data_IF_393410329958
#
_entry.id   IF_393410329958
#
_cell.length_a   1.000
_cell.length_b   1.000
_cell.length_c   1.000
_cell.angle_alpha   90.00
_cell.angle_beta   90.00
_cell.angle_gamma   90.00
#
_symmetry.space_group_name_H-M   'P 1'
#
loop_
_entity.id
_entity.type
_entity.pdbx_description
1 polymer ?
#
# COMPACT_ATOMS: atom_id res chain seq x y z
N UNK A 1 3.69 -2.03 -13.98
CA UNK A 1 3.93 -1.74 -15.49
C UNK A 1 5.59 -1.57 -15.83
N UNK A 2 6.09 -0.70 -15.14
CA UNK A 2 7.48 0.19 -15.35
C UNK A 2 8.53 -1.31 -15.50
N UNK A 3 8.56 -2.03 -15.06
CA UNK A 3 9.51 -3.22 -14.96
C UNK A 3 9.28 -4.35 -16.24
N UNK A 4 7.74 -4.23 -16.85
CA UNK A 4 7.51 -4.90 -17.88
C UNK A 4 8.28 -4.44 -19.16
N UNK A 5 7.55 -2.90 -18.73
CA UNK A 5 8.56 -2.13 -20.27
C UNK A 5 10.27 -1.79 -20.31
N UNK A 6 10.53 -2.28 -19.28
CA UNK A 6 12.19 -2.44 -19.19
C UNK A 6 12.59 -3.81 -19.98
N UNK A 7 11.89 -4.76 -19.07
CA UNK A 7 11.90 -6.23 -19.62
C UNK A 7 12.09 -6.34 -20.95
N UNK A 8 10.18 -5.58 -21.42
CA UNK A 8 10.38 -5.41 -23.04
C UNK A 8 11.43 -4.79 -23.58
N UNK A 9 12.41 -3.35 -23.19
CA UNK A 9 13.26 -2.84 -24.13
C UNK A 9 12.46 -1.72 -24.59
N UNK A 10 11.94 -1.09 -24.25
CA UNK A 10 10.80 0.02 -24.24
C UNK A 10 10.96 0.83 -23.68
N UNK A 11 11.29 1.02 -21.96
CA UNK A 11 11.96 2.13 -21.18
C UNK A 11 13.39 1.45 -20.71
N UNK A 12 14.42 2.82 -20.17
CA UNK A 12 15.57 2.47 -19.99
C UNK A 12 15.58 2.57 -18.66
N UNK A 13 14.96 2.97 -17.79
CA UNK A 13 14.79 3.49 -16.60
C UNK A 13 13.39 3.18 -16.06
N UNK A 14 12.97 3.03 -14.85
CA UNK A 14 11.57 2.90 -14.21
C UNK A 14 11.67 3.25 -12.88
N UNK A 15 10.49 3.57 -11.94
CA UNK A 15 10.43 3.70 -10.69
C UNK A 15 9.33 2.26 -10.51
N UNK A 16 10.04 1.22 -9.53
CA UNK A 16 9.80 0.29 -8.89
C UNK A 16 10.00 0.02 -7.31
N UNK A 17 8.45 -0.67 -6.71
CA UNK A 17 8.53 -0.88 -5.47
C UNK A 17 9.61 -1.69 -5.04
N UNK A 18 10.75 -2.01 -4.30
CA UNK A 18 11.64 -3.30 -4.06
C UNK A 18 11.05 -4.35 -3.70
N UNK A 19 9.67 -4.49 -3.08
CA UNK A 19 9.56 -6.12 -3.51
C UNK A 19 9.00 -6.44 -4.77
N UNK A 20 8.44 -5.36 -5.83
CA UNK A 20 8.48 -5.69 -7.07
C UNK A 20 9.39 -6.57 -7.60
N UNK A 21 10.57 -4.97 -7.54
CA UNK A 21 11.97 -5.76 -7.82
C UNK A 21 12.19 -7.00 -7.54
N UNK A 22 12.29 -7.02 -6.42
CA UNK A 22 12.60 -8.26 -5.60
C UNK A 22 11.87 -9.85 -6.44
N UNK A 23 10.81 -9.38 -6.67
CA UNK A 23 9.86 -10.89 -7.23
C UNK A 23 10.27 -10.98 -8.46
N UNK A 24 10.41 -9.81 -9.21
CA UNK A 24 10.50 -9.77 -11.17
C UNK A 24 12.75 -10.29 -10.81
N UNK A 25 13.02 -10.31 -10.37
CA UNK A 25 14.51 -10.54 -10.15
C UNK A 25 14.60 -12.34 -10.09
N UNK A 26 13.89 -12.60 -9.20
CA UNK A 26 13.73 -13.68 -8.25
C UNK A 26 12.78 -14.90 -9.18
N UNK A 27 12.08 -14.43 -10.04
CA UNK A 27 10.66 -15.12 -11.04
C UNK A 27 9.90 -15.53 -9.83
N UNK A 28 9.24 -14.63 -8.93
CA UNK A 28 8.67 -15.46 -7.67
C UNK A 28 7.20 -14.05 -7.38
N UNK A 29 6.58 -14.81 -7.09
CA UNK A 29 4.81 -13.88 -7.16
C UNK A 29 4.32 -13.89 -8.30
N UNK A 30 3.95 -12.84 -8.74
CA UNK A 30 3.02 -12.57 -10.12
C UNK A 30 4.09 -12.76 -11.43
N UNK A 31 5.24 -12.98 -10.84
CA UNK A 31 6.72 -12.73 -12.29
C UNK A 31 7.01 -14.82 -11.91
N UNK A 32 6.23 -15.61 -11.46
CA UNK A 32 6.88 -17.07 -11.61
C UNK A 32 6.23 -17.19 -12.82
N UNK A 33 7.47 -17.95 -13.97
CA UNK A 33 7.85 -18.10 -14.93
C UNK A 33 8.33 -16.85 -15.88
N UNK A 34 8.42 -16.24 -15.18
CA UNK A 34 8.71 -14.75 -16.14
C UNK A 34 9.84 -14.00 -15.09
N UNK A 35 11.16 -14.52 -15.35
CA UNK A 35 12.11 -14.01 -14.17
C UNK A 35 12.64 -12.96 -14.93
N UNK A 36 13.46 -11.96 -14.68
CA UNK A 36 14.11 -10.94 -14.68
C UNK A 36 15.44 -10.14 -14.21
N UNK A 37 16.65 -11.75 -14.54
CA UNK A 37 17.84 -11.32 -13.89
C UNK A 37 18.04 -10.24 -14.15
N UNK A 38 18.48 -9.60 -15.05
CA UNK A 38 18.86 -8.36 -15.52
C UNK A 38 18.48 -6.94 -15.13
N UNK A 39 17.31 -7.36 -14.33
CA UNK A 39 16.80 -5.85 -13.58
C UNK A 39 18.23 -5.23 -12.93
N UNK A 40 18.18 -4.21 -12.96
CA UNK A 40 19.57 -3.79 -11.65
C UNK A 40 18.81 -2.44 -11.20
N UNK A 41 18.67 -2.50 -9.77
CA UNK A 41 18.39 -1.05 -9.10
C UNK A 41 19.82 -0.30 -9.05
N UNK A 42 19.59 1.00 -10.15
CA UNK A 42 20.25 1.90 -9.21
C UNK A 42 20.63 2.92 -8.20
N UNK A 43 19.41 3.57 -7.77
CA UNK A 43 19.17 4.14 -6.25
C UNK A 43 17.80 4.29 -6.45
N UNK A 44 17.52 4.52 -4.62
CA UNK A 44 16.18 4.38 -4.20
C UNK A 44 16.43 5.85 -3.82
N UNK A 45 15.00 6.02 -3.86
CA UNK A 45 14.39 7.41 -4.28
C UNK A 45 13.78 8.37 -2.92
N UNK A 46 12.76 7.34 -2.30
CA UNK A 46 12.23 7.37 -1.02
C UNK A 46 11.46 6.05 -0.30
N UNK A 47 11.49 6.42 1.08
CA UNK A 47 10.35 5.38 1.61
C UNK A 47 9.04 5.47 1.07
N UNK A 48 8.57 4.57 0.99
CA UNK A 48 7.04 4.66 0.73
C UNK A 48 5.96 3.20 1.75
N UNK A 49 5.66 4.06 3.10
CA UNK A 49 4.95 3.18 3.78
C UNK A 49 3.78 3.03 2.92
N UNK A 50 3.65 1.19 3.29
CA UNK A 50 1.90 1.24 2.98
C UNK A 50 1.17 1.61 3.95
N UNK A 51 0.11 2.00 3.91
CA UNK A 51 -0.73 3.34 4.54
C UNK A 51 -2.52 2.66 4.47
N UNK A 52 -2.63 2.22 5.42
CA UNK A 52 -4.22 2.03 4.92
C UNK A 52 -5.32 3.47 5.92
N UNK A 53 -5.69 4.15 4.96
CA UNK A 53 -6.61 5.23 5.56
C UNK A 53 -8.21 4.86 5.92
N UNK A 54 -8.48 5.38 7.07
CA UNK A 54 -9.99 5.15 7.40
C UNK A 54 -10.59 6.58 7.45
N UNK A 55 -11.97 6.21 6.66
CA UNK A 55 -12.69 7.74 7.27
C UNK A 55 -13.00 7.66 8.72
N UNK A 56 -13.09 8.51 9.56
CA UNK A 56 -13.38 9.26 10.92
C UNK A 56 -15.01 8.17 11.28
N UNK A 57 -15.57 8.15 10.45
CA UNK A 57 -16.91 7.50 10.74
C UNK A 57 -16.87 6.10 10.61
N UNK A 58 -16.20 5.69 10.40
CA UNK A 58 -16.24 4.00 9.89
C UNK A 58 -15.50 3.36 11.34
N UNK A 59 -14.73 3.89 12.28
CA UNK A 59 -14.13 3.86 13.66
C UNK A 59 -13.15 2.74 13.37
N UNK A 60 -12.42 2.71 12.44
CA UNK A 60 -11.27 1.44 11.87
C UNK A 60 -10.10 2.19 12.69
N UNK A 61 -9.27 1.35 13.69
CA UNK A 61 -8.21 1.68 14.10
C UNK A 61 -6.75 0.80 13.96
N UNK A 62 -7.43 -0.55 13.38
CA UNK A 62 -6.14 -1.30 12.96
C UNK A 62 -6.76 -2.50 11.97
N UNK A 63 -6.22 -4.03 11.14
CA UNK A 63 -7.00 -4.11 10.60
C UNK A 63 -7.80 -5.20 10.61
N UNK A 64 -7.83 -6.06 11.43
CA UNK A 64 -9.25 -6.46 11.97
C UNK A 64 -10.52 -5.70 11.87
N UNK A 65 -10.25 -4.21 12.11
CA UNK A 65 -11.48 -3.39 12.19
C UNK A 65 -12.35 -3.48 10.52
N UNK A 66 -11.43 -3.72 9.54
CA UNK A 66 -11.72 -3.79 8.22
C UNK A 66 -12.76 -4.84 7.87
N UNK A 67 -12.88 -6.04 8.83
CA UNK A 67 -14.01 -6.87 8.89
C UNK A 67 -15.41 -6.28 8.26
N UNK A 68 -15.90 -6.57 7.10
CA UNK A 68 -17.36 -5.63 6.57
C UNK A 68 -17.00 -4.50 6.77
N UNK A 69 -16.45 -4.01 6.05
CA UNK A 69 -16.33 -2.61 5.62
C UNK A 69 -15.87 -2.76 4.32
N UNK A 70 -16.42 -1.91 3.10
CA UNK A 70 -16.19 -1.39 2.01
C UNK A 70 -14.96 -0.80 1.62
N UNK A 71 -13.94 -1.41 1.27
CA UNK A 71 -12.38 -1.41 1.00
C UNK A 71 -11.81 -1.57 -0.47
N UNK A 72 -10.79 -0.34 -0.85
CA UNK A 72 -10.23 -0.38 -1.76
C UNK A 72 -8.82 -0.86 -1.83
N UNK A 73 -9.29 -1.98 -2.62
CA UNK A 73 -7.85 -2.99 -2.39
C UNK A 73 -6.70 -2.63 -3.70
N UNK A 74 -7.03 -1.25 -4.62
CA UNK A 74 -6.25 -0.96 -5.58
C UNK A 74 -6.27 -1.56 -6.16
N UNK A 75 -6.05 -1.19 -8.21
CA UNK A 75 -6.45 -1.65 -9.52
C UNK A 75 -5.41 -2.63 -9.47
N UNK A 76 -6.32 -3.59 -10.62
CA UNK A 76 -4.83 -4.60 -10.91
C UNK A 76 -3.68 -4.23 -11.55
N UNK A 77 -2.66 -5.12 -11.10
CA UNK A 77 -1.46 -4.71 -12.12
C UNK A 77 -0.49 -3.68 -11.20
N UNK A 78 -1.50 -2.76 -10.41
CA UNK A 78 -0.93 -1.51 -9.13
C UNK A 78 0.15 -1.91 -8.21
N UNK A 79 1.17 -1.26 -7.51
CA UNK A 79 2.01 -1.61 -6.58
C UNK A 79 1.48 -1.94 -5.27
N UNK A 80 0.40 -1.06 -4.73
CA UNK A 80 -0.63 -1.21 -3.69
C UNK A 80 -1.26 -2.12 -3.56
N UNK A 81 -1.75 -2.78 -4.65
CA UNK A 81 -2.53 -4.04 -5.06
C UNK A 81 -1.89 -5.33 -4.66
N UNK A 82 -0.89 -5.57 -5.01
CA UNK A 82 0.17 -6.08 -4.60
C UNK A 82 0.64 -6.15 -3.19
N UNK A 83 0.99 -5.27 -2.69
CA UNK A 83 1.58 -5.08 -1.09
C UNK A 83 -0.34 -5.34 -0.49
N UNK A 84 -1.38 -4.67 -0.63
CA UNK A 84 -2.55 -5.00 -0.40
C UNK A 84 -2.62 -6.97 -0.29
N UNK A 85 -2.34 -7.34 -1.33
CA UNK A 85 -2.29 -9.00 -1.08
C UNK A 85 -2.16 -9.41 -0.19
N UNK A 86 -0.77 -9.21 -0.67
CA UNK A 86 0.55 -9.67 0.65
C UNK A 86 0.17 -9.51 2.32
N UNK A 87 -0.29 -8.48 1.91
CA UNK A 87 -0.95 -8.11 4.08
C UNK A 87 -2.19 -8.86 3.97
N UNK A 88 -2.87 -9.26 3.17
CA UNK A 88 -4.24 -9.87 3.01
C UNK A 88 -3.81 -11.30 3.66
N UNK A 89 -2.97 -11.86 2.84
CA UNK A 89 -2.18 -12.90 3.22
C UNK A 89 -1.55 -13.42 4.48
N UNK A 90 -1.20 -12.43 5.18
CA UNK A 90 -0.33 -12.71 6.23
C UNK A 90 -1.04 -12.18 7.41
N UNK A 91 -2.26 -12.19 7.32
CA UNK A 91 -3.45 -11.80 8.19
C UNK A 91 -4.37 -12.59 7.76
N UNK A 92 -4.02 -13.96 6.69
CA UNK A 92 -4.90 -14.96 6.71
C UNK A 92 -6.10 -14.66 6.20
N UNK A 93 -6.69 -13.57 5.39
CA UNK A 93 -8.01 -13.29 4.98
C UNK A 93 -7.61 -13.07 3.74
N UNK A 94 -9.34 -13.17 2.78
CA UNK A 94 -9.45 -12.90 1.46
C UNK A 94 -10.57 -12.16 1.37
N UNK A 95 -11.16 -11.83 0.11
CA UNK A 95 -12.16 -10.87 -0.18
C UNK A 95 -13.32 -10.87 0.57
N UNK A 96 -13.84 -12.28 1.09
CA UNK A 96 -14.80 -12.30 2.00
C UNK A 96 -14.46 -12.12 3.42
N UNK A 97 -13.48 -11.03 3.47
CA UNK A 97 -13.40 -10.72 5.00
C UNK A 97 -14.15 -9.06 4.86
N UNK A 98 -14.09 -8.72 3.65
CA UNK A 98 -14.61 -7.11 3.95
C UNK A 98 -15.85 -7.08 3.40
N UNK A 99 -16.60 -6.50 3.35
CA UNK A 99 -18.33 -6.24 2.99
C UNK A 99 -18.25 -5.91 1.60
N UNK A 100 -17.10 -5.35 1.04
CA UNK A 100 -16.84 -5.70 -0.38
C UNK A 100 -15.57 -4.91 -0.33
N UNK A 101 -14.89 -5.27 -1.95
CA UNK A 101 -13.56 -4.52 -2.31
C UNK A 101 -14.21 -3.47 -3.77
N UNK A 102 -13.07 -2.74 -3.88
CA UNK A 102 -12.93 -2.03 -4.93
C UNK A 102 -11.58 -1.96 -5.31
N UNK A 103 -11.53 -1.38 -6.73
CA UNK A 103 -10.35 -1.50 -7.43
C UNK A 103 -10.18 0.00 -7.97
N UNK A 104 -10.17 0.60 -7.20
CA UNK A 104 -10.02 2.17 -7.89
C UNK A 104 -8.50 2.20 -8.00
N UNK A 105 -8.10 3.23 -8.86
CA UNK A 105 -6.57 4.33 -8.79
C UNK A 105 -6.68 5.12 -7.84
N UNK A 106 -5.04 5.04 -7.36
CA UNK A 106 -4.77 5.94 -6.78
C UNK A 106 -5.40 7.61 -6.97
N UNK A 107 -5.70 7.74 -8.10
CA UNK A 107 -6.58 8.79 -8.17
C UNK A 107 -7.55 9.24 -7.83
N UNK A 108 -8.42 8.13 -8.11
CA UNK A 108 -9.94 7.83 -7.82
C UNK A 108 -10.05 7.84 -6.05
N UNK A 109 -9.46 6.90 -5.48
CA UNK A 109 -9.60 6.65 -4.51
C UNK A 109 -10.12 7.29 -3.08
N UNK A 110 -9.33 8.72 -3.13
CA UNK A 110 -9.36 9.98 -2.15
C UNK A 110 -10.88 10.65 -2.70
N UNK A 111 -10.80 10.41 -3.73
CA UNK A 111 -12.43 11.04 -3.90
C UNK A 111 -13.74 9.95 -3.48
N UNK A 112 -13.75 8.95 -3.63
CA UNK A 112 -14.37 7.74 -3.53
C UNK A 112 -14.35 7.72 -1.81
N UNK A 113 -13.67 7.59 -0.84
CA UNK A 113 -13.50 8.08 0.85
C UNK A 113 -13.86 9.40 1.05
N UNK A 114 -13.61 10.44 0.12
CA UNK A 114 -14.09 11.83 0.86
C UNK A 114 -16.24 11.74 0.56
N UNK A 115 -16.46 11.03 -1.00
CA UNK A 115 -18.02 10.55 -1.00
C UNK A 115 -18.98 9.98 -0.18
N UNK A 116 -18.23 8.75 0.77
CA UNK A 116 -18.16 8.22 1.41
C UNK A 116 -18.59 7.03 0.78
N UNK A 117 -18.54 6.51 -0.42
CA UNK A 117 -18.49 5.76 -1.25
C UNK A 117 -17.40 4.12 -0.62
N UNK A 118 -16.36 4.41 -0.34
CA UNK A 118 -15.60 3.41 0.32
C UNK A 118 -15.50 3.71 2.09
N UNK A 119 -14.91 2.59 2.65
CA UNK A 119 -14.67 2.96 4.59
C UNK A 119 -12.85 3.33 4.42
N UNK A 120 -12.13 2.77 3.54
CA UNK A 120 -10.87 2.92 3.66
C UNK A 120 -10.10 2.29 2.47
N UNK A 121 -8.76 3.15 2.34
CA UNK A 121 -8.12 2.03 1.03
C UNK A 121 -6.85 2.04 1.60
N UNK A 122 -5.81 1.09 0.91
CA UNK A 122 -4.33 0.97 1.18
C UNK A 122 -3.62 1.76 -0.13
N UNK A 123 -2.99 1.95 0.50
CA UNK A 123 -1.49 3.33 -0.38
C UNK A 123 -0.12 2.70 0.08
N UNK A 124 0.42 2.39 -0.86
CA UNK A 124 1.86 2.52 -0.60
C UNK A 124 2.23 4.15 -1.37
N UNK A 125 2.81 5.36 -0.25
CA UNK A 125 3.16 5.97 -0.65
C UNK A 125 4.25 7.11 0.41
N UNK A 126 4.92 7.77 -0.40
CA UNK A 126 5.63 8.97 0.36
C UNK A 126 4.59 9.46 1.03
N UNK A 127 5.67 9.85 2.53
CA UNK A 127 4.79 11.38 2.95
C UNK A 127 5.90 11.97 3.62
N UNK A 128 5.17 13.37 3.40
CA UNK A 128 4.08 13.85 3.48
C UNK A 128 3.48 13.66 1.78
N UNK A 129 2.10 13.74 1.51
CA UNK A 129 1.02 13.16 0.49
C UNK A 129 0.06 14.02 0.67
N UNK A 130 0.19 15.33 -0.73
CA UNK A 130 -0.81 16.06 -1.09
C UNK A 130 -2.55 15.63 -1.03
N UNK A 131 -2.69 14.14 -1.62
CA UNK A 131 -3.57 12.98 -1.55
C UNK A 131 -3.80 13.06 -0.50
N UNK A 132 -3.03 12.37 0.41
CA UNK A 132 -3.38 11.92 2.19
C UNK A 132 -4.22 13.16 2.60
N UNK A 133 -3.29 14.57 2.30
CA UNK A 133 -3.75 15.76 3.14
C UNK A 133 -5.23 16.10 2.75
N UNK A 134 -5.37 15.45 1.47
CA UNK A 134 -7.14 15.91 1.28
C UNK A 134 -8.19 14.93 2.01
N UNK A 135 -7.68 13.40 1.92
CA UNK A 135 -8.30 12.72 2.94
C UNK A 135 -8.57 13.30 4.32
N UNK A 136 -7.37 13.63 4.70
CA UNK A 136 -7.61 14.19 6.43
C UNK A 136 -8.59 15.68 6.35
N UNK A 137 -8.59 16.22 5.39
CA UNK A 137 -9.37 17.39 5.69
C UNK A 137 -11.01 17.34 4.99
N UNK A 138 -10.97 16.59 3.39
CA UNK A 138 -12.37 16.25 3.87
C UNK A 138 -13.01 16.18 4.63
N UNK A 139 -14.77 16.12 3.66
CA UNK A 139 -16.12 15.52 4.23
C UNK A 139 -15.66 13.48 5.76
N UNK A 140 -14.73 13.57 5.11
CA UNK A 140 -13.85 11.84 5.39
C UNK A 140 -13.45 12.63 6.93
N UNK A 141 -12.74 13.30 6.97
CA UNK A 141 -12.09 13.15 7.83
C UNK A 141 -10.84 12.22 8.45
N UNK A 142 -10.46 11.90 7.64
CA UNK A 142 -9.92 10.34 7.33
C UNK A 142 -7.89 10.11 8.01
N UNK A 143 -7.88 9.34 8.76
CA UNK A 143 -6.29 9.60 9.06
C UNK A 143 -5.70 7.63 8.90
N UNK A 144 -4.81 7.78 9.04
CA UNK A 144 -3.97 6.37 8.66
C UNK A 144 -4.48 5.88 9.59
N UNK A 145 -4.15 4.45 9.81
CA UNK A 145 -4.45 3.21 10.93
C UNK A 145 -3.05 2.51 11.00
N UNK A 146 -3.32 1.93 12.35
CA UNK A 146 -1.65 1.23 12.88
C UNK A 146 -1.82 -0.12 11.96
N UNK A 147 -0.88 -0.62 11.53
CA UNK A 147 -0.62 -2.11 10.71
C UNK A 147 0.26 -2.50 11.27
N UNK A 148 0.10 -3.17 12.49
CA UNK A 148 1.15 -4.15 13.66
C UNK A 148 0.75 -5.11 13.97
N UNK A 149 1.48 -5.96 14.63
CA UNK A 149 1.05 -7.67 15.22
C UNK A 149 2.01 -8.40 15.15
N UNK A 150 1.57 -9.26 15.18
CA UNK A 150 2.69 -11.26 14.78
C UNK A 150 3.01 -10.70 13.27
N UNK A 151 0.95 -10.97 12.50
CA UNK A 151 1.61 -10.82 11.06
C UNK A 151 2.12 -10.20 10.81
N UNK A 152 2.22 -9.08 10.26
CA UNK A 152 2.84 -7.62 10.12
C UNK A 152 4.18 -7.73 10.67
N UNK A 153 4.69 -7.77 12.17
CA UNK A 153 5.90 -8.81 12.38
C UNK A 153 6.57 -9.88 11.30
N UNK A 154 5.67 -10.81 10.92
CA UNK A 154 6.32 -12.08 10.08
C UNK A 154 6.30 -11.40 8.87
N UNK A 155 5.47 -10.29 8.47
CA UNK A 155 6.13 -9.71 7.04
C UNK A 155 7.31 -9.27 6.90
N UNK A 156 7.72 -8.67 8.10
CA UNK A 156 8.88 -7.79 7.59
C UNK A 156 10.21 -8.46 8.20
N UNK A 157 9.85 -9.22 8.85
CA UNK A 157 10.57 -10.33 9.60
C UNK A 157 11.16 -11.57 8.30
N UNK A 158 10.03 -11.47 7.07
CA UNK A 158 10.35 -12.60 6.29
C UNK A 158 10.68 -12.08 4.71
N UNK A 159 11.05 -10.76 4.62
CA UNK A 159 11.47 -10.38 3.69
C UNK A 159 12.28 -9.30 3.60
N UNK A 160 13.30 -9.37 3.22
CA UNK A 160 14.71 -8.33 3.07
C UNK A 160 13.96 -6.64 2.41
N UNK A 161 13.01 -7.00 1.49
CA UNK A 161 12.28 -5.80 1.08
C UNK A 161 11.21 -5.29 1.60
N UNK A 162 11.02 -5.71 2.89
CA UNK A 162 9.93 -4.90 4.11
C UNK A 162 10.66 -3.69 4.70
N UNK A 163 10.39 -3.11 5.68
CA UNK A 163 10.56 -2.36 6.76
C UNK A 163 9.65 -2.01 7.88
N UNK A 164 9.64 -1.83 8.79
CA UNK A 164 9.33 -1.16 9.79
C UNK A 164 9.02 0.41 9.36
N UNK A 165 7.50 1.33 9.43
CA UNK A 165 7.68 2.72 9.35
C UNK A 165 7.07 3.23 10.21
N UNK A 166 7.04 4.32 10.23
CA UNK A 166 6.11 5.15 10.95
C UNK A 166 5.83 6.69 10.52
N UNK A 167 4.59 7.31 10.21
CA UNK A 167 3.94 8.38 9.53
C UNK A 167 4.38 8.95 11.22
N UNK A 168 4.95 9.83 11.46
CA UNK A 168 5.07 11.02 12.60
C UNK A 168 3.50 12.09 12.66
N UNK A 169 3.14 11.57 14.05
CA UNK A 169 1.97 12.99 14.64
C UNK A 169 2.40 14.05 14.25
N UNK A 170 1.38 14.63 13.42
CA UNK A 170 0.81 16.07 12.89
C UNK A 170 1.58 16.08 11.33
N UNK A 171 1.88 15.12 10.73
CA UNK A 171 2.23 14.34 9.19
C UNK A 171 1.10 15.49 8.48
N UNK A 172 0.36 15.01 9.32
CA UNK A 172 -1.28 15.59 8.33
C UNK A 172 -2.09 16.02 9.36
N UNK A 173 -3.17 16.96 8.68
CA UNK A 173 -4.39 17.73 9.56
C UNK A 173 -5.41 17.00 10.42
N UNK A 174 -4.78 17.09 11.67
CA UNK A 174 -5.93 16.26 12.65
C UNK A 174 -5.18 15.33 13.20
N UNK A 175 -4.07 14.72 12.39
CA UNK A 175 -3.67 13.40 12.94
C UNK A 175 -2.63 13.47 13.89
N UNK A 176 -3.41 13.14 15.42
CA UNK A 176 -3.45 12.92 16.43
C UNK A 176 -2.08 12.23 16.92
N UNK A 177 -1.80 11.06 16.36
CA UNK A 177 -0.84 10.10 16.91
C UNK A 177 -0.06 9.39 16.09
N UNK A 178 0.96 9.05 16.32
CA UNK A 178 1.78 8.32 15.23
C UNK A 178 0.95 7.23 14.28
N UNK A 179 1.38 6.89 12.86
CA UNK A 179 0.43 5.55 12.36
C UNK A 179 2.07 4.73 12.29
N UNK A 180 1.98 3.27 13.11
CA UNK A 180 2.68 2.90 12.48
C UNK A 180 2.59 1.66 11.37
N UNK A 181 3.65 1.23 10.96
CA UNK A 181 3.08 0.52 9.81
C UNK A 181 4.16 -0.37 8.80
N UNK A 182 4.22 -0.27 8.15
CA UNK A 182 5.87 -1.39 6.87
C UNK A 182 5.55 -0.55 5.91
N UNK A 183 6.51 -1.09 5.06
CA UNK A 183 6.69 -0.41 4.00
C UNK A 183 8.11 -0.49 2.68
N UNK A 184 7.92 -0.38 1.98
CA UNK A 184 8.98 -0.41 0.74
C UNK A 184 9.47 0.55 0.60
N UNK A 185 10.25 0.55 -0.46
CA UNK A 185 11.72 1.22 -1.21
C UNK A 185 11.02 1.84 -2.44
N UNK A 186 10.93 2.99 -3.08
CA UNK A 186 10.67 3.77 -4.57
C UNK A 186 12.24 3.25 -4.89
N UNK A 187 12.48 2.51 -5.72
CA UNK A 187 13.86 2.81 -6.24
C UNK A 187 13.79 2.54 -7.77
#
# INVERSE_FOLDING_TARGET
>A
YNIGQIAAGEFQFGVAQSDWQYHAVNGSSKWQGKQYSDLRAVFSVHNEPFQIWARKKAKIKNFSDLEGKVVNIGNPGSGQRGTMEELMKAMGVDNSFFKSTTELTSSEQVKALCDGKIDAFGYSVGFPNGAMEQAATCAAKASPINLTGPEVQGLIDGADYYAQAVIPKGTYTKQKKDATTFGVKAT
#
